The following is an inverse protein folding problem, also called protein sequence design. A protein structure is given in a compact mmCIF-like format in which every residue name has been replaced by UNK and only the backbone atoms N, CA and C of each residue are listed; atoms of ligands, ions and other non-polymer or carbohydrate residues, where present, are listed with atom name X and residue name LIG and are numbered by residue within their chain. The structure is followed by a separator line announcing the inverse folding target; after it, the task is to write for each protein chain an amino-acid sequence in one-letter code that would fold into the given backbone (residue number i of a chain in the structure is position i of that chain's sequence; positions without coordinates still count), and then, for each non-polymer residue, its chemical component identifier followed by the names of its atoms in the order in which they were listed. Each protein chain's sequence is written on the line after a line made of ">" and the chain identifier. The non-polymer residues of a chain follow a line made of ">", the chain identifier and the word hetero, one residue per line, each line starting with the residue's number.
data_IF_092793953285
#
_entry.id   IF_092793953285
#
_cell.length_a   1.000
_cell.length_b   1.000
_cell.length_c   1.000
_cell.angle_alpha   90.00
_cell.angle_beta   90.00
_cell.angle_gamma   90.00
#
_symmetry.space_group_name_H-M   'P 1'
#
loop_
_entity.id
_entity.type
_entity.pdbx_description
1 polymer ?
#
# COMPACT_ATOMS: atom_id res chain seq x y z
N UNK A 1 -1.88 -8.36 11.97
CA UNK A 1 -2.51 -9.78 11.37
C UNK A 1 -3.46 -9.77 10.76
N UNK A 2 -2.47 -10.42 9.26
CA UNK A 2 -3.40 -10.19 7.90
C UNK A 2 -4.25 -11.74 8.17
N UNK A 3 -5.29 -11.98 8.05
CA UNK A 3 -6.23 -13.11 7.51
C UNK A 3 -6.27 -13.60 6.35
N UNK A 4 -7.00 -14.36 5.66
CA UNK A 4 -7.03 -14.65 3.93
C UNK A 4 -8.01 -16.32 4.24
N UNK A 5 -9.39 -16.73 3.63
CA UNK A 5 -10.22 -17.18 3.35
C UNK A 5 -9.75 -17.82 1.90
N UNK A 6 -10.07 -19.68 1.96
CA UNK A 6 -9.89 -20.04 0.72
C UNK A 6 -10.66 -21.36 0.29
N UNK A 7 -11.57 -20.85 -0.66
CA UNK A 7 -12.67 -21.32 -1.46
C UNK A 7 -13.33 -20.13 -2.85
N UNK A 8 -13.06 -21.00 -3.81
CA UNK A 8 -13.25 -20.30 -5.05
C UNK A 8 -12.46 -18.69 -5.51
N UNK A 9 -11.54 -19.18 -5.91
CA UNK A 9 -11.83 -18.11 -7.36
C UNK A 9 -11.15 -18.91 -8.35
N UNK A 10 -11.95 -18.69 -9.74
CA UNK A 10 -11.71 -18.49 -10.91
C UNK A 10 -11.52 -16.95 -11.25
N UNK A 11 -9.80 -16.59 -11.25
CA UNK A 11 -9.82 -15.29 -12.04
C UNK A 11 -10.87 -15.01 -13.23
N UNK A 12 -11.78 -14.04 -13.20
CA UNK A 12 -12.03 -12.99 -13.88
C UNK A 12 -11.00 -12.06 -14.03
N UNK A 13 -10.25 -12.03 -15.19
CA UNK A 13 -9.70 -11.11 -16.15
C UNK A 13 -8.15 -11.61 -16.82
N UNK A 14 -8.53 -12.45 -17.78
CA UNK A 14 -7.86 -12.83 -18.92
C UNK A 14 -7.22 -11.24 -19.54
N UNK A 15 -5.82 -11.60 -20.00
CA UNK A 15 -4.94 -10.59 -20.72
C UNK A 15 -4.05 -9.96 -20.58
N UNK A 16 -2.67 -10.65 -20.96
CA UNK A 16 -2.29 -11.81 -22.27
C UNK A 16 -1.02 -12.68 -21.44
N UNK A 17 -1.23 -14.31 -21.60
CA UNK A 17 0.25 -14.59 -21.87
C UNK A 17 0.78 -14.08 -23.00
N UNK A 18 1.61 -13.65 -23.11
CA UNK A 18 3.05 -13.86 -24.05
C UNK A 18 3.32 -15.51 -24.06
N UNK A 19 2.75 -16.02 -24.47
CA UNK A 19 3.27 -17.68 -24.83
C UNK A 19 4.05 -17.82 -25.77
N UNK A 20 5.04 -17.78 -25.43
CA UNK A 20 6.86 -18.40 -26.40
C UNK A 20 5.81 -19.87 -27.59
N UNK A 21 5.57 -18.38 -28.72
CA UNK A 21 5.70 -19.44 -29.88
C UNK A 21 6.27 -18.22 -31.27
N UNK A 22 7.62 -18.56 -31.02
CA UNK A 22 8.52 -16.95 -32.05
C UNK A 22 9.67 -17.98 -32.71
N UNK A 23 10.18 -19.18 -32.21
CA UNK A 23 11.41 -19.50 -33.03
C UNK A 23 11.70 -21.35 -33.29
N UNK A 24 10.71 -21.98 -33.89
CA UNK A 24 10.55 -23.06 -34.57
C UNK A 24 9.66 -22.86 -35.99
N UNK A 25 10.31 -22.08 -36.52
CA UNK A 25 10.14 -21.99 -37.85
C UNK A 25 11.35 -21.05 -38.80
N UNK A 26 12.05 -22.36 -38.87
CA UNK A 26 14.15 -22.37 -39.28
C UNK A 26 14.41 -23.41 -39.68
N UNK A 27 13.97 -24.58 -39.59
CA UNK A 27 14.42 -25.54 -40.15
C UNK A 27 13.82 -26.86 -40.32
N UNK A 28 12.82 -26.11 -41.73
CA UNK A 28 12.45 -27.67 -42.68
C UNK A 28 12.93 -26.75 -44.57
N UNK A 29 13.90 -26.66 -44.75
CA UNK A 29 14.28 -26.50 -45.73
C UNK A 29 15.84 -26.33 -46.39
N UNK A 30 16.49 -27.29 -45.98
CA UNK A 30 17.46 -27.34 -46.16
C UNK A 30 17.56 -29.12 -46.40
N UNK A 31 17.13 -29.22 -47.67
CA UNK A 31 17.17 -30.97 -48.78
C UNK A 31 16.53 -30.80 -49.87
N UNK A 32 16.39 -29.71 -50.67
CA UNK A 32 16.47 -29.68 -52.00
C UNK A 32 16.72 -28.53 -52.45
N UNK A 33 17.47 -28.46 -53.71
CA UNK A 33 18.54 -28.28 -54.90
C UNK A 33 19.73 -27.84 -53.73
N UNK A 34 20.71 -28.60 -54.59
CA UNK A 34 21.93 -28.32 -54.67
C UNK A 34 21.63 -28.34 -56.78
N UNK A 35 21.86 -27.38 -57.02
CA UNK A 35 21.98 -27.48 -58.89
C UNK A 35 22.21 -25.68 -58.66
N UNK A 36 23.60 -25.31 -59.54
CA UNK A 36 23.67 -23.88 -60.78
C UNK A 36 23.55 -22.73 -59.48
N UNK A 37 23.76 -21.23 -59.53
CA UNK A 37 25.49 -21.83 -60.10
C UNK A 37 25.87 -19.63 -60.09
N UNK A 38 26.91 -19.15 -59.59
CA UNK A 38 27.72 -18.41 -59.57
C UNK A 38 27.34 -16.48 -59.56
N UNK A 39 27.91 -15.93 -58.82
CA UNK A 39 28.07 -14.22 -59.34
C UNK A 39 27.31 -13.81 -57.87
N UNK A 40 27.68 -12.78 -57.40
CA UNK A 40 28.98 -11.92 -57.50
C UNK A 40 28.36 -10.39 -57.28
N UNK A 41 28.58 -9.54 -56.33
CA UNK A 41 28.37 -8.49 -56.15
C UNK A 41 28.17 -8.10 -54.48
N UNK A 42 29.12 -6.88 -54.03
CA UNK A 42 28.69 -6.04 -52.74
C UNK A 42 28.26 -4.17 -52.93
N UNK A 43 28.36 -4.14 -51.67
CA UNK A 43 26.91 -2.96 -51.73
C UNK A 43 27.27 -1.65 -52.05
N UNK A 44 25.87 -0.69 -51.84
CA UNK A 44 26.00 0.47 -51.49
C UNK A 44 24.97 1.10 -50.86
N UNK A 45 25.34 1.83 -49.53
CA UNK A 45 24.44 2.70 -48.92
C UNK A 45 23.98 4.32 -49.77
N UNK A 46 22.45 3.80 -48.97
CA UNK A 46 22.64 6.08 -48.99
C UNK A 46 21.61 6.06 -48.20
N UNK A 47 21.00 6.79 -46.60
CA UNK A 47 21.49 8.13 -46.46
C UNK A 47 21.01 9.30 -46.91
N UNK A 48 19.96 9.49 -45.98
CA UNK A 48 19.84 11.59 -45.99
C UNK A 48 18.52 11.91 -45.47
N UNK A 49 18.02 12.09 -44.35
CA UNK A 49 18.16 13.83 -43.57
C UNK A 49 17.16 14.91 -44.21
N UNK A 50 16.61 15.73 -42.71
CA UNK A 50 16.21 16.90 -42.63
C UNK A 50 14.95 17.37 -42.88
N UNK A 51 14.05 18.09 -41.84
CA UNK A 51 13.91 19.20 -41.32
C UNK A 51 12.84 19.50 -41.15
N UNK A 52 12.09 20.03 -41.00
CA UNK A 52 11.64 21.47 -40.82
C UNK A 52 10.21 22.07 -40.22
N UNK A 53 10.49 23.17 -38.91
CA UNK A 53 9.32 24.39 -38.44
C UNK A 53 7.69 24.09 -38.40
N UNK A 54 7.72 24.49 -37.22
CA UNK A 54 7.10 25.92 -36.64
C UNK A 54 6.31 26.61 -37.23
N UNK A 55 5.06 26.98 -36.78
CA UNK A 55 4.29 28.57 -37.05
C UNK A 55 3.45 28.69 -36.01
N UNK A 56 3.01 29.41 -35.92
CA UNK A 56 2.80 30.79 -34.31
C UNK A 56 1.41 31.11 -34.76
N UNK A 57 0.41 31.61 -33.77
CA UNK A 57 -0.09 33.13 -33.80
C UNK A 57 -1.81 32.65 -33.71
N UNK A 58 -2.13 33.75 -33.17
CA UNK A 58 -3.08 34.63 -33.15
C UNK A 58 -4.07 34.77 -31.70
N UNK A 59 -4.24 35.99 -30.89
CA UNK A 59 -4.77 36.83 -30.01
C UNK A 59 -6.30 37.28 -30.53
N UNK A 60 -7.34 37.70 -29.91
CA UNK A 60 -8.55 38.16 -30.31
C UNK A 60 -8.99 38.82 -28.75
N UNK A 61 -9.06 40.29 -28.22
CA UNK A 61 -9.81 41.15 -26.85
C UNK A 61 -11.20 41.16 -27.46
N UNK A 62 -11.84 41.70 -25.96
CA UNK A 62 -12.61 42.16 -26.45
C UNK A 62 -13.80 42.55 -25.33
N UNK A 63 -13.42 43.53 -24.48
CA UNK A 63 -14.71 44.21 -23.45
C UNK A 63 -16.00 44.28 -22.50
N UNK A 64 -15.51 44.80 -21.49
CA UNK A 64 -16.27 45.70 -20.92
C UNK A 64 -18.20 45.44 -20.44
N UNK A 65 -18.30 45.69 -19.32
CA UNK A 65 -19.77 46.35 -18.80
C UNK A 65 -19.87 46.32 -17.62
N UNK A 66 -20.42 46.85 -16.74
CA UNK A 66 -20.87 47.63 -15.54
C UNK A 66 -21.87 46.90 -14.52
N UNK A 67 -21.66 46.65 -13.86
CA UNK A 67 -22.59 46.74 -12.40
C UNK A 67 -24.70 46.89 -12.34
N UNK A 68 -24.83 45.78 -11.57
CA UNK A 68 -26.08 46.99 -10.50
C UNK A 68 -26.05 46.06 -9.38
N UNK A 69 -26.13 47.22 -8.22
CA UNK A 69 -26.62 46.45 -6.92
C UNK A 69 -28.21 46.04 -6.42
N UNK A 70 -28.78 45.03 -5.48
CA UNK A 70 -30.00 44.82 -4.92
C UNK A 70 -29.63 43.93 -4.04
N UNK A 71 -29.95 44.32 -2.70
CA UNK A 71 -30.28 43.88 -1.75
C UNK A 71 -31.61 43.27 -1.98
N UNK A 72 -32.86 42.51 -1.03
CA UNK A 72 -32.95 42.41 0.89
C UNK A 72 -33.95 40.90 0.21
N UNK A 73 -33.59 40.29 1.60
CA UNK A 73 -34.76 39.81 2.03
C UNK A 73 -36.14 38.90 1.74
N UNK A 74 -36.43 38.07 2.34
CA UNK A 74 -38.15 37.22 2.28
C UNK A 74 -38.13 36.25 2.02
N UNK A 75 -38.58 35.79 3.19
CA UNK A 75 -39.25 34.92 4.09
C UNK A 75 -40.14 33.58 3.45
N UNK A 76 -40.24 32.53 3.80
CA UNK A 76 -41.83 31.61 3.88
C UNK A 76 -42.48 30.63 3.20
N UNK A 77 -42.54 29.73 3.01
CA UNK A 77 -42.73 28.35 3.45
C UNK A 77 -44.25 28.17 1.70
N UNK A 78 -44.17 26.50 1.96
CA UNK A 78 -45.47 25.71 1.89
C UNK A 78 -45.24 25.18 0.26
N UNK A 79 -45.05 24.21 0.37
CA UNK A 79 -46.00 23.11 -0.10
C UNK A 79 -46.49 22.70 -1.67
N UNK A 80 -46.45 21.28 -1.76
CA UNK A 80 -47.09 20.70 -3.27
C UNK A 80 -46.01 20.38 -4.15
N UNK A 81 -46.05 19.03 -4.43
CA UNK A 81 -46.05 18.21 -5.70
C UNK A 81 -45.01 17.23 -6.37
N UNK A 82 -45.35 16.41 -6.95
CA UNK A 82 -44.36 15.22 -7.44
C UNK A 82 -45.10 15.49 -8.20
N UNK A 83 -44.23 15.61 -9.88
CA UNK A 83 -44.68 14.76 -10.85
C UNK A 83 -42.91 14.18 -11.48
N UNK A 84 -43.75 13.08 -12.15
CA UNK A 84 -42.75 12.04 -12.72
C UNK A 84 -41.59 12.71 -13.97
N UNK A 85 -41.08 11.35 -14.11
CA UNK A 85 -40.16 11.40 -15.28
C UNK A 85 -39.79 12.20 -16.39
N UNK A 86 -38.38 12.29 -16.50
CA UNK A 86 -37.39 13.01 -17.61
C UNK A 86 -36.09 11.78 -17.83
N UNK A 87 -36.62 10.50 -18.83
CA UNK A 87 -34.80 10.28 -19.58
C UNK A 87 -34.11 11.30 -19.88
N UNK A 88 -33.24 11.75 -19.17
CA UNK A 88 -32.04 12.85 -19.71
C UNK A 88 -30.43 12.58 -20.05
N UNK A 89 -30.46 11.58 -20.65
CA UNK A 89 -29.06 11.43 -21.07
C UNK A 89 -27.83 12.44 -21.80
N UNK A 90 -27.48 12.94 -20.56
CA UNK A 90 -26.35 14.31 -20.46
C UNK A 90 -25.16 13.87 -19.96
N UNK A 91 -23.87 13.45 -20.47
CA UNK A 91 -22.71 13.84 -20.19
C UNK A 91 -21.90 15.02 -19.71
N UNK A 92 -22.12 15.34 -18.37
CA UNK A 92 -21.93 16.29 -17.15
C UNK A 92 -20.74 15.93 -16.79
N UNK A 93 -19.29 16.58 -17.13
CA UNK A 93 -18.36 16.57 -15.67
C UNK A 93 -18.46 17.09 -14.64
N UNK A 94 -18.91 16.05 -13.91
CA UNK A 94 -19.70 16.55 -12.58
C UNK A 94 -17.87 16.98 -11.64
N UNK A 95 -17.68 18.04 -11.66
CA UNK A 95 -16.63 17.91 -10.72
C UNK A 95 -17.10 17.77 -9.36
N UNK A 96 -16.45 17.04 -8.38
CA UNK A 96 -17.20 16.34 -7.22
C UNK A 96 -16.99 17.86 -6.42
N UNK A 97 -17.71 18.41 -5.66
CA UNK A 97 -17.81 19.14 -4.56
C UNK A 97 -16.59 18.63 -3.21
N UNK A 98 -15.43 19.33 -3.17
CA UNK A 98 -14.25 18.68 -2.04
C UNK A 98 -15.11 19.45 -1.25
N UNK A 99 -16.16 19.33 0.08
CA UNK A 99 -16.58 20.06 1.25
C UNK A 99 -15.24 19.85 2.04
N UNK A 100 -14.74 20.85 2.81
CA UNK A 100 -13.45 21.65 3.22
C UNK A 100 -12.78 20.90 4.00
N UNK A 101 -11.75 20.29 3.17
CA UNK A 101 -10.76 19.81 3.70
C UNK A 101 -9.91 20.80 4.60
N UNK A 102 -9.99 20.48 6.32
CA UNK A 102 -8.83 20.51 6.77
C UNK A 102 -7.51 19.92 6.65
N UNK A 103 -7.25 19.73 5.35
CA UNK A 103 -5.99 19.06 5.07
C UNK A 103 -4.83 19.75 4.46
N UNK A 104 -4.28 20.85 5.30
CA UNK A 104 -2.94 21.32 5.82
C UNK A 104 -2.38 20.10 4.16
N UNK A 105 -1.62 20.58 3.38
CA UNK A 105 -0.91 19.90 2.72
C UNK A 105 0.04 19.64 3.25
N UNK A 106 0.96 18.73 3.48
CA UNK A 106 1.66 17.55 4.11
C UNK A 106 3.20 18.43 3.36
N UNK A 107 3.93 19.10 4.10
CA UNK A 107 4.95 20.14 3.44
C UNK A 107 5.97 18.65 3.19
N UNK A 108 6.91 18.35 2.71
CA UNK A 108 8.32 17.79 2.66
C UNK A 108 9.00 18.78 3.64
N UNK A 109 9.53 17.36 4.89
CA UNK A 109 10.69 17.63 6.05
C UNK A 109 11.99 18.47 5.21
N UNK A 110 12.24 19.25 5.95
CA UNK A 110 13.56 19.28 6.49
C UNK A 110 14.59 18.32 6.45
N UNK A 111 15.74 18.18 5.86
CA UNK A 111 17.18 17.63 5.91
C UNK A 111 17.48 17.53 7.73
N UNK A 112 18.16 17.14 8.51
CA UNK A 112 18.09 17.45 9.38
C UNK A 112 19.39 17.91 9.90
N UNK A 113 20.99 17.19 8.93
CA UNK A 113 21.91 18.03 8.76
C UNK A 113 22.48 17.32 7.22
N UNK A 114 22.97 18.13 6.34
CA UNK A 114 23.60 17.58 4.88
C UNK A 114 22.55 16.58 4.78
N UNK A 115 23.18 15.11 4.26
CA UNK A 115 22.17 14.17 3.54
C UNK A 115 21.25 13.68 4.14
N UNK A 116 21.42 14.30 5.60
CA UNK A 116 20.62 13.10 6.42
C UNK A 116 19.22 13.50 6.75
N UNK A 117 17.94 13.11 6.62
CA UNK A 117 16.85 13.56 7.69
C UNK A 117 16.66 13.22 8.81
N UNK A 118 17.41 12.53 9.19
CA UNK A 118 16.68 12.09 10.61
C UNK A 118 18.34 11.76 11.46
N UNK A 119 18.44 11.49 12.74
CA UNK A 119 19.72 11.61 13.58
C UNK A 119 19.76 10.32 13.53
N UNK A 120 21.70 9.98 13.04
CA UNK A 120 21.92 8.64 13.01
C UNK A 120 21.04 7.17 13.84
N UNK A 121 20.81 6.11 13.76
CA UNK A 121 20.32 5.31 14.67
C UNK A 121 21.37 4.79 16.11
N UNK A 122 22.71 5.29 15.55
CA UNK A 122 23.61 4.97 16.30
C UNK A 122 23.79 5.55 17.84
N UNK A 123 23.11 7.24 17.22
CA UNK A 123 22.84 8.03 18.20
C UNK A 123 22.04 7.82 19.27
N UNK A 124 20.69 7.27 18.37
CA UNK A 124 19.31 7.04 19.02
C UNK A 124 19.18 5.61 19.98
N UNK A 125 20.28 5.27 19.94
CA UNK A 125 19.77 3.42 20.09
C UNK A 125 19.21 2.78 19.87
N UNK A 126 19.03 3.09 18.83
CA UNK A 126 17.69 2.21 18.06
C UNK A 126 18.32 0.59 17.37
N UNK A 127 18.06 -0.51 17.88
CA UNK A 127 18.07 -1.87 18.09
C UNK A 127 16.88 -2.16 16.64
N UNK A 128 17.63 -2.93 15.53
CA UNK A 128 16.76 -3.37 14.72
C UNK A 128 16.19 -4.84 15.26
N UNK A 129 14.90 -5.26 14.40
CA UNK A 129 14.81 -6.64 14.95
C UNK A 129 15.59 -7.79 14.08
N UNK A 130 16.12 -7.53 13.43
CA UNK A 130 17.34 -8.60 12.72
C UNK A 130 18.58 -8.61 13.31
N UNK A 131 18.92 -7.78 14.57
CA UNK A 131 20.04 -7.39 15.15
C UNK A 131 19.17 -7.60 16.38
N UNK A 132 18.03 -8.18 16.99
CA UNK A 132 17.80 -8.78 18.28
C UNK A 132 18.20 -10.46 18.24
N UNK A 133 16.90 -10.28 17.14
CA UNK A 133 16.87 -12.01 17.20
C UNK A 133 17.93 -12.80 16.72
N UNK A 134 18.88 -12.25 16.65
CA UNK A 134 20.01 -12.90 16.24
C UNK A 134 20.71 -14.10 14.91
N UNK A 135 21.40 -14.77 14.86
CA UNK A 135 21.92 -15.64 13.92
C UNK A 135 20.96 -16.74 13.67
N UNK A 136 20.18 -17.00 14.46
CA UNK A 136 19.04 -18.25 14.56
C UNK A 136 18.09 -17.88 13.90
N UNK A 137 17.31 -16.79 13.12
CA UNK A 137 16.63 -16.31 12.53
C UNK A 137 17.01 -15.09 11.35
N UNK A 138 17.00 -16.37 10.22
CA UNK A 138 17.51 -15.24 8.31
C UNK A 138 16.49 -14.04 8.18
N UNK A 139 16.31 -13.15 8.99
CA UNK A 139 15.57 -11.67 8.85
C UNK A 139 16.33 -11.15 7.73
N UNK A 140 15.61 -11.43 6.39
CA UNK A 140 15.62 -10.58 5.05
C UNK A 140 15.82 -8.83 5.02
N UNK A 141 16.94 -8.11 4.64
CA UNK A 141 16.17 -6.94 4.37
C UNK A 141 15.79 -6.15 3.22
N UNK A 142 14.56 -5.00 3.78
CA UNK A 142 13.51 -4.95 2.55
C UNK A 142 13.94 -3.60 2.30
N UNK A 143 13.66 -3.15 3.22
CA UNK A 143 14.28 -1.23 3.08
C UNK A 143 15.66 -1.29 4.49
N UNK A 144 16.42 -0.21 3.76
CA UNK A 144 17.83 -0.16 4.60
C UNK A 144 17.91 1.45 4.19
N UNK A 145 17.41 2.24 5.01
CA UNK A 145 17.63 3.82 4.31
C UNK A 145 18.22 4.72 5.51
N UNK A 146 19.37 4.44 6.16
CA UNK A 146 20.05 5.08 7.31
C UNK A 146 19.67 6.82 7.60
N UNK A 147 19.84 7.06 6.23
CA UNK A 147 19.57 8.55 6.24
C UNK A 147 18.24 9.04 7.14
N UNK A 148 17.19 8.10 6.56
CA UNK A 148 15.76 8.30 6.94
C UNK A 148 15.57 7.76 8.45
N UNK A 149 16.40 7.11 8.47
CA UNK A 149 16.48 6.28 9.93
C UNK A 149 15.24 5.11 9.94
N UNK A 150 15.29 4.64 8.97
CA UNK A 150 13.67 3.77 8.33
C UNK A 150 14.28 2.25 7.87
N UNK A 151 13.79 1.65 8.62
CA UNK A 151 14.01 0.10 8.41
C UNK A 151 12.74 -0.69 8.16
N UNK A 152 13.12 -2.12 7.29
CA UNK A 152 12.34 -2.86 7.13
C UNK A 152 12.73 -4.24 6.75
N UNK A 153 12.20 -5.71 7.81
CA UNK A 153 12.88 -6.65 7.45
C UNK A 153 11.23 -7.86 7.29
N UNK A 154 12.10 -8.77 6.19
CA UNK A 154 11.44 -9.92 6.24
C UNK A 154 11.58 -11.04 6.86
N UNK A 155 10.75 -11.85 7.27
CA UNK A 155 11.15 -13.33 7.79
C UNK A 155 10.35 -14.25 7.19
N UNK A 156 10.50 -14.92 6.08
CA UNK A 156 9.52 -15.63 5.46
C UNK A 156 9.69 -17.07 6.63
N UNK A 157 8.43 -17.89 6.52
CA UNK A 157 7.82 -19.37 7.03
C UNK A 157 7.84 -19.03 8.58
N UNK A 158 7.40 -17.96 9.55
CA UNK A 158 7.97 -18.13 10.86
C UNK A 158 7.31 -19.17 11.18
N UNK A 159 6.10 -19.61 11.22
CA UNK A 159 5.27 -20.49 11.65
C UNK A 159 5.01 -21.46 11.03
N UNK A 160 5.07 -23.13 11.32
CA UNK A 160 4.75 -24.28 10.78
C UNK A 160 3.45 -24.41 9.97
N UNK A 161 3.65 -24.89 9.26
CA UNK A 161 2.33 -25.03 8.58
C UNK A 161 0.42 -25.10 9.16
N UNK A 162 0.78 -26.09 10.23
CA UNK A 162 0.22 -26.48 11.42
C UNK A 162 -0.46 -25.37 11.86
N UNK A 163 0.85 -24.84 12.33
CA UNK A 163 0.54 -23.77 13.40
C UNK A 163 -0.09 -22.47 12.90
N UNK A 164 0.16 -22.18 11.46
CA UNK A 164 -0.18 -21.04 10.58
C UNK A 164 -2.06 -21.70 10.31
N UNK A 165 -2.22 -22.86 9.91
CA UNK A 165 -3.92 -23.45 9.73
C UNK A 165 -4.51 -23.09 11.31
N UNK A 166 -4.08 -23.51 12.04
CA UNK A 166 -4.60 -23.18 13.63
C UNK A 166 -5.33 -22.13 14.02
N UNK A 167 -3.96 -21.27 13.81
CA UNK A 167 -4.31 -19.60 14.38
C UNK A 167 -4.65 -19.11 13.19
N UNK A 168 -4.95 -19.32 11.52
CA UNK A 168 -5.74 -18.60 10.57
C UNK A 168 -6.88 -19.30 10.91
N UNK A 169 -7.56 -20.20 11.56
CA UNK A 169 -9.12 -20.80 11.61
C UNK A 169 -9.42 -19.90 12.77
N UNK A 170 -8.72 -20.08 14.05
CA UNK A 170 -9.42 -19.23 15.41
C UNK A 170 -9.12 -18.13 15.22
N UNK A 171 -7.97 -17.42 14.45
CA UNK A 171 -8.53 -15.93 14.75
C UNK A 171 -9.72 -15.40 13.82
N UNK A 172 -10.16 -16.34 12.25
CA UNK A 172 -11.11 -16.10 11.28
C UNK A 172 -12.36 -16.21 11.84
N UNK A 173 -12.26 -17.45 12.93
CA UNK A 173 -13.64 -17.88 13.19
C UNK A 173 -13.95 -16.66 14.73
N UNK A 174 -13.32 -16.74 15.53
CA UNK A 174 -12.94 -16.59 17.15
C UNK A 174 -13.10 -14.50 17.36
N UNK A 175 -12.49 -14.01 16.11
CA UNK A 175 -12.38 -12.76 16.33
C UNK A 175 -14.02 -11.54 15.70
N UNK A 176 -14.07 -10.89 16.59
CA UNK A 176 -15.55 -10.63 16.00
C UNK A 176 -15.49 -8.74 15.43
N UNK A 177 -14.84 -9.18 14.12
CA UNK A 177 -14.90 -8.56 12.91
C UNK A 177 -16.01 -7.69 13.03
N UNK A 178 -15.75 -6.24 12.70
CA UNK A 178 -15.99 -4.82 12.62
C UNK A 178 -15.62 -4.69 10.90
N UNK A 179 -16.96 -4.19 10.37
CA UNK A 179 -16.77 -3.52 8.75
C UNK A 179 -16.88 -2.19 8.66
N UNK A 180 -15.95 -1.49 9.32
CA UNK A 180 -16.09 0.01 9.40
C UNK A 180 -16.67 1.00 7.94
N UNK A 181 -17.47 1.53 8.68
CA UNK A 181 -17.83 2.76 7.38
C UNK A 181 -17.29 4.04 7.06
N UNK A 182 -16.42 4.01 5.85
CA UNK A 182 -15.99 5.24 5.61
C UNK A 182 -17.09 5.95 4.94
N UNK A 183 -16.48 7.36 4.70
CA UNK A 183 -17.27 8.61 3.79
C UNK A 183 -17.85 7.96 2.48
N UNK A 184 -17.18 6.67 1.76
CA UNK A 184 -17.60 6.39 0.64
C UNK A 184 -17.96 4.72 0.75
N UNK A 185 -18.71 4.75 1.86
CA UNK A 185 -19.73 3.27 2.37
C UNK A 185 -17.89 2.61 3.06
N UNK A 186 -18.73 1.10 3.03
CA UNK A 186 -17.92 0.38 4.01
C UNK A 186 -16.39 -0.34 3.07
N UNK A 187 -15.32 0.08 3.95
CA UNK A 187 -14.00 0.23 4.10
C UNK A 187 -13.47 -1.48 3.46
N UNK A 188 -12.93 -1.47 2.24
CA UNK A 188 -13.00 -2.95 2.11
C UNK A 188 -11.90 -3.76 2.56
N UNK A 189 -12.29 -4.05 4.20
CA UNK A 189 -11.85 -5.19 4.66
C UNK A 189 -12.69 -4.93 6.31
N UNK A 190 -12.79 -6.53 7.17
CA UNK A 190 -12.64 -6.15 8.04
C UNK A 190 -11.64 -5.96 8.84
N UNK A 191 -11.93 -5.03 10.48
CA UNK A 191 -10.80 -4.81 10.98
C UNK A 191 -11.49 -5.41 12.41
N UNK A 192 -10.06 -5.27 13.54
CA UNK A 192 -10.46 -5.83 15.22
C UNK A 192 -9.41 -4.97 15.48
N UNK A 193 -9.71 -4.23 16.41
CA UNK A 193 -8.45 -3.19 17.62
C UNK A 193 -8.79 -4.11 18.91
N UNK A 194 -7.22 -5.13 18.97
CA UNK A 194 -6.98 -5.66 20.12
C UNK A 194 -6.07 -5.13 21.00
N UNK A 195 -6.24 -5.04 22.07
CA UNK A 195 -5.46 -4.59 23.63
C UNK A 195 -4.96 -5.62 24.40
N UNK A 196 -3.83 -5.19 25.07
CA UNK A 196 -3.65 -5.82 26.54
C UNK A 196 -4.26 -5.66 27.53
N UNK A 197 -4.72 -6.83 28.52
CA UNK A 197 -5.88 -5.78 29.56
C UNK A 197 -5.40 -4.56 29.85
N UNK A 198 -6.17 -4.08 30.51
CA UNK A 198 -6.53 -2.55 31.37
C UNK A 198 -6.04 -1.72 30.46
N UNK A 199 -6.32 -2.09 29.36
CA UNK A 199 -6.10 -0.76 28.12
C UNK A 199 -7.52 -0.45 27.36
N UNK A 200 -7.40 0.65 27.40
CA UNK A 200 -9.33 0.66 26.57
C UNK A 200 -8.83 1.87 25.83
N UNK A 201 -7.87 2.28 25.36
CA UNK A 201 -7.50 3.38 24.52
C UNK A 201 -8.37 2.80 22.88
N UNK A 202 -8.88 3.32 22.53
CA UNK A 202 -9.43 3.22 20.69
C UNK A 202 -8.66 3.91 19.78
N UNK A 203 -8.59 2.75 18.81
CA UNK A 203 -8.14 2.76 17.46
C UNK A 203 -8.84 3.74 16.70
N UNK A 204 -7.80 5.32 16.36
CA UNK A 204 -8.81 6.22 15.14
C UNK A 204 -8.11 6.18 13.98
N UNK A 205 -8.81 5.84 12.90
CA UNK A 205 -8.18 6.10 11.45
C UNK A 205 -8.81 6.24 10.47
N UNK A 206 -8.39 7.43 9.48
CA UNK A 206 -9.56 7.28 8.73
C UNK A 206 -10.74 8.15 9.24
N UNK A 207 -10.57 8.69 9.98
CA UNK A 207 -11.91 9.13 10.55
C UNK A 207 -12.92 7.94 10.99
N UNK A 208 -12.55 6.84 11.02
CA UNK A 208 -13.22 5.86 12.06
C UNK A 208 -12.62 5.60 13.26
N UNK A 209 -13.16 4.90 14.13
CA UNK A 209 -13.19 4.45 15.95
C UNK A 209 -13.28 3.34 15.82
N UNK A 210 -12.44 2.29 16.29
CA UNK A 210 -12.90 1.00 16.36
C UNK A 210 -12.58 0.79 18.10
N UNK A 211 -13.19 0.79 18.70
CA UNK A 211 -13.07 -0.08 20.03
C UNK A 211 -12.10 -0.97 20.52
N UNK A 212 -11.37 -1.36 21.51
CA UNK A 212 -10.77 -2.07 21.75
C UNK A 212 -11.05 -3.33 22.64
N UNK A 213 -10.65 -4.27 21.82
CA UNK A 213 -10.80 -5.81 22.72
C UNK A 213 -9.93 -6.69 23.19
N UNK A 214 -9.96 -6.82 24.54
CA UNK A 214 -9.04 -7.57 25.32
C UNK A 214 -8.08 -8.56 24.68
N UNK A 215 -6.84 -8.87 24.37
CA UNK A 215 -6.03 -10.00 23.85
C UNK A 215 -6.92 -11.65 24.72
N UNK A 216 -7.66 -11.87 23.63
CA UNK A 216 -7.68 -13.88 23.72
C UNK A 216 -6.63 -14.33 24.74
N UNK A 217 -6.91 -15.67 25.40
CA UNK A 217 -5.97 -16.46 25.36
C UNK A 217 -4.45 -17.41 24.16
N UNK A 218 -5.25 -17.22 23.38
CA UNK A 218 -5.00 -17.81 21.89
C UNK A 218 -4.01 -16.25 21.17
N UNK A 219 -4.22 -15.02 21.44
CA UNK A 219 -3.05 -14.13 21.11
C UNK A 219 -1.83 -14.21 22.14
N UNK A 220 -2.01 -14.21 22.93
CA UNK A 220 -0.81 -14.43 24.31
C UNK A 220 -0.03 -15.58 23.51
N UNK A 221 -0.70 -16.73 23.15
CA UNK A 221 0.29 -17.65 22.76
C UNK A 221 0.86 -17.41 21.66
N UNK A 222 -0.04 -17.26 20.33
CA UNK A 222 0.36 -16.66 19.43
C UNK A 222 2.02 -16.00 19.76
N UNK A 223 1.94 -14.73 20.56
CA UNK A 223 2.99 -14.20 20.78
C UNK A 223 3.85 -14.72 21.34
N UNK A 224 3.75 -15.86 21.79
CA UNK A 224 5.13 -16.80 22.95
C UNK A 224 5.70 -17.43 21.65
N UNK A 225 5.13 -17.59 20.65
CA UNK A 225 5.32 -18.25 19.15
C UNK A 225 6.13 -17.11 18.22
N UNK A 226 5.66 -15.84 17.69
CA UNK A 226 6.24 -15.24 17.30
C UNK A 226 7.23 -13.76 17.78
N UNK A 227 7.16 -13.81 19.42
CA UNK A 227 8.10 -12.32 19.58
C UNK A 227 9.77 -13.28 20.09
N UNK A 228 9.87 -14.53 20.13
CA UNK A 228 11.31 -14.82 20.26
C UNK A 228 11.70 -14.87 18.59
N UNK A 229 11.13 -15.17 17.93
CA UNK A 229 11.56 -14.26 16.27
C UNK A 229 12.06 -13.63 15.98
N UNK A 230 11.81 -12.40 16.72
CA UNK A 230 12.12 -10.89 16.70
C UNK A 230 13.24 -10.47 17.90
N UNK A 231 13.76 -11.16 18.81
CA UNK A 231 14.33 -11.40 19.88
C UNK A 231 13.76 -10.66 21.14
N UNK A 232 12.51 -10.62 21.34
CA UNK A 232 11.52 -10.33 22.24
C UNK A 232 11.08 -11.11 23.30
N UNK A 233 12.39 -11.93 23.99
CA UNK A 233 11.93 -13.34 25.24
C UNK A 233 11.51 -12.59 26.27
N UNK A 234 11.21 -11.49 26.52
CA UNK A 234 10.11 -11.07 27.97
C UNK A 234 8.88 -10.98 27.22
N UNK A 235 7.92 -11.24 28.20
CA UNK A 235 6.45 -10.87 27.96
C UNK A 235 6.18 -8.99 28.44
N UNK A 236 7.28 -8.54 28.94
CA UNK A 236 7.00 -7.21 29.03
C UNK A 236 7.56 -6.27 27.63
N UNK A 237 8.25 -6.70 26.87
CA UNK A 237 8.42 -6.57 25.42
C UNK A 237 7.48 -6.44 24.56
N UNK A 238 6.95 -7.51 24.69
CA UNK A 238 6.01 -7.80 23.54
C UNK A 238 4.70 -6.77 23.52
N UNK A 239 4.29 -6.41 22.24
CA UNK A 239 3.31 -5.30 21.92
C UNK A 239 2.28 -5.98 22.78
N UNK A 240 1.75 -4.53 23.25
CA UNK A 240 0.81 -4.24 23.96
C UNK A 240 -0.32 -4.18 23.16
N UNK A 241 -0.62 -4.18 21.73
CA UNK A 241 -1.87 -4.16 20.84
C UNK A 241 -1.48 -4.17 19.60
N UNK A 242 -2.90 -4.58 18.88
CA UNK A 242 -2.54 -5.38 17.46
C UNK A 242 -3.82 -5.03 16.57
N UNK A 243 -3.75 -4.38 15.94
CA UNK A 243 -4.43 -4.25 14.34
C UNK A 243 -4.65 -5.04 13.68
N UNK A 244 -5.96 -5.66 13.68
CA UNK A 244 -6.37 -7.22 12.98
C UNK A 244 -6.96 -6.81 11.30
N UNK A 245 -6.29 -7.27 10.43
CA UNK A 245 -6.91 -6.80 8.96
C UNK A 245 -7.24 -7.91 8.53
N UNK A 246 -8.57 -8.26 8.35
CA UNK A 246 -9.29 -9.53 7.10
C UNK A 246 -9.67 -9.14 6.25
N UNK A 247 -9.36 -9.89 4.86
CA UNK A 247 -9.65 -9.17 3.60
C UNK A 247 -10.66 -10.72 3.12
N UNK A 248 -11.36 -10.82 2.57
CA UNK A 248 -12.04 -12.13 1.89
C UNK A 248 -11.70 -12.36 0.85
N UNK A 249 -11.47 -11.80 0.22
CA UNK A 249 -10.85 -11.93 -1.25
C UNK A 249 -10.08 -11.23 -1.72
N UNK A 250 -9.75 -11.08 -3.21
CA UNK A 250 -8.24 -10.69 -3.77
C UNK A 250 -8.91 -8.99 -4.39
N UNK A 251 -10.03 -8.70 -4.45
CA UNK A 251 -10.95 -7.40 -4.35
C UNK A 251 -10.61 -6.43 -3.31
N UNK A 252 -10.48 -7.18 -2.10
CA UNK A 252 -10.55 -5.87 -0.88
C UNK A 252 -8.59 -5.49 -0.93
N UNK A 253 -8.58 -4.42 -0.45
CA UNK A 253 -6.90 -3.94 -0.31
C UNK A 253 -7.41 -3.03 0.52
N UNK A 254 -5.90 -2.14 0.96
CA UNK A 254 -5.80 -0.98 1.88
C UNK A 254 -4.77 0.11 0.49
N UNK A 255 -5.83 0.92 0.51
CA UNK A 255 -4.65 2.29 0.20
C UNK A 255 -3.53 2.36 0.40
N UNK A 256 -2.31 3.54 -0.39
CA UNK A 256 -1.67 4.50 0.41
C UNK A 256 -2.23 5.16 1.97
N UNK A 257 -1.50 4.18 2.97
CA UNK A 257 -1.23 5.41 4.15
C UNK A 257 -0.40 4.88 4.68
N UNK A 258 0.45 5.96 6.16
CA UNK A 258 1.17 5.31 7.02
C UNK A 258 0.43 5.12 8.59
N UNK A 259 1.07 4.46 8.91
CA UNK A 259 0.47 3.96 10.72
C UNK A 259 1.15 5.19 11.64
N UNK A 260 0.55 6.20 11.36
CA UNK A 260 1.09 7.70 11.56
C UNK A 260 -0.02 8.05 12.84
N UNK A 261 -0.59 7.45 13.35
CA UNK A 261 -1.52 7.63 14.27
C UNK A 261 -0.89 8.04 15.58
N UNK A 262 -1.41 9.66 16.26
CA UNK A 262 -1.13 10.05 17.19
C UNK A 262 -0.91 8.89 18.81
N UNK A 263 -1.58 7.60 18.52
CA UNK A 263 -1.55 6.77 19.55
C UNK A 263 0.08 6.02 19.55
N UNK A 264 0.56 5.78 18.05
CA UNK A 264 2.03 5.26 18.16
C UNK A 264 2.86 6.13 18.13
N UNK A 265 3.02 7.48 17.21
CA UNK A 265 3.76 8.79 17.65
C UNK A 265 4.83 8.00 16.57
N UNK A 266 4.83 7.54 15.73
CA UNK A 266 5.39 7.00 14.00
C UNK A 266 6.10 8.05 13.51
N UNK A 267 5.70 9.30 14.09
CA UNK A 267 6.30 10.63 13.11
C UNK A 267 7.19 11.47 14.08
N UNK A 268 7.45 10.98 15.62
CA UNK A 268 8.20 11.96 16.18
C UNK A 268 9.11 11.37 17.00
N UNK A 269 9.06 9.44 16.70
CA UNK A 269 9.91 8.79 17.50
C UNK A 269 9.84 7.68 17.07
N UNK A 270 11.30 6.95 17.18
CA UNK A 270 10.78 5.34 16.88
C UNK A 270 10.17 4.46 17.23
N UNK A 271 9.60 3.23 16.35
CA UNK A 271 8.63 2.64 16.46
C UNK A 271 9.16 0.96 15.95
N UNK A 272 8.58 0.01 16.45
CA UNK A 272 8.53 -1.18 15.59
C UNK A 272 7.43 -1.56 15.59
N UNK A 273 6.74 -1.55 14.10
CA UNK A 273 5.60 -2.66 13.56
C UNK A 273 6.08 -3.74 13.51
N UNK A 274 5.32 -5.04 14.13
CA UNK A 274 5.67 -6.44 13.81
C UNK A 274 4.13 -6.59 12.92
N UNK A 275 4.44 -7.49 11.66
CA UNK A 275 3.29 -7.65 11.01
C UNK A 275 3.24 -9.40 10.81
N UNK A 276 2.34 -9.69 11.19
CA UNK A 276 2.43 -11.80 10.68
C UNK A 276 0.87 -11.85 9.95
N UNK A 277 1.39 -12.13 8.82
CA UNK A 277 0.78 -12.60 7.82
C UNK A 277 -0.02 -13.73 7.89
N UNK A 278 -1.24 -14.66 7.91
CA UNK A 278 -1.38 -15.99 7.20
C UNK A 278 -3.16 -16.12 6.25
N UNK A 279 -2.60 -16.88 5.53
CA UNK A 279 -3.39 -17.45 4.60
C UNK A 279 -2.73 -17.29 3.27
N UNK A 280 -3.46 -16.22 2.16
CA UNK A 280 -3.18 -16.24 0.81
C UNK A 280 -2.20 -15.43 0.56
N UNK A 281 -0.75 -15.59 -0.07
CA UNK A 281 -0.08 -14.80 -0.15
C UNK A 281 -0.45 -12.95 -1.11
N UNK A 282 0.36 -12.72 -0.16
CA UNK A 282 -0.64 -11.17 -0.78
C UNK A 282 0.76 -10.17 -1.15
N UNK A 283 0.54 -8.87 -2.24
CA UNK A 283 1.94 -8.05 -2.34
C UNK A 283 1.52 -7.33 -1.28
N UNK A 284 2.86 -6.69 -0.32
CA UNK A 284 3.21 -5.37 0.73
C UNK A 284 4.01 -4.80 -0.61
N UNK A 285 3.74 -3.49 -0.33
CA UNK A 285 4.18 -2.45 -0.66
C UNK A 285 5.04 -0.66 -0.05
N UNK A 286 5.68 -1.10 0.30
CA UNK A 286 6.40 0.44 0.88
C UNK A 286 6.41 1.54 -0.05
N UNK A 287 6.39 2.84 0.29
CA UNK A 287 6.57 4.04 -0.43
C UNK A 287 6.93 4.94 0.10
N UNK A 288 8.12 5.52 -0.60
CA UNK A 288 8.38 6.68 0.26
C UNK A 288 7.59 8.03 -0.07
N UNK A 289 7.34 8.83 0.57
CA UNK A 289 6.57 10.08 0.70
C UNK A 289 7.67 11.33 -0.02
N UNK A 290 8.45 11.25 0.33
CA UNK A 290 9.05 12.35 -0.44
C UNK A 290 10.25 11.92 -0.81
N UNK A 291 10.68 10.95 -1.94
CA UNK A 291 11.81 10.57 -2.73
C UNK A 291 12.59 11.93 -3.38
N UNK A 292 13.99 11.80 -3.16
CA UNK A 292 15.21 12.76 -3.71
C UNK A 292 15.22 11.83 -5.17
N UNK A 293 15.94 12.95 -5.80
CA UNK A 293 16.00 12.47 -7.65
C UNK A 293 17.31 11.20 -7.64
N UNK A 294 16.24 10.44 -8.60
CA UNK A 294 16.69 8.88 -8.92
C UNK A 294 16.22 7.87 -7.69
N UNK A 295 16.08 8.46 -6.60
CA UNK A 295 15.48 7.07 -5.73
C UNK A 295 14.20 6.35 -6.05
N UNK A 296 14.74 4.82 -5.93
CA UNK A 296 13.53 4.21 -6.49
C UNK A 296 12.30 4.03 -5.23
N UNK A 297 11.32 4.97 -5.29
CA UNK A 297 10.17 5.57 -4.61
C UNK A 297 9.46 3.63 -3.35
N UNK A 298 9.54 2.96 -4.65
CA UNK A 298 8.48 1.60 -4.15
C UNK A 298 9.60 0.65 -3.37
N UNK A 299 9.16 -0.15 -2.66
CA UNK A 299 9.85 -1.33 -2.23
C UNK A 299 8.72 -2.35 -2.38
N UNK A 300 8.80 -3.66 -2.71
CA UNK A 300 7.60 -4.47 -2.55
C UNK A 300 8.10 -6.15 -2.02
N UNK A 301 7.73 -6.54 -1.22
CA UNK A 301 7.61 -7.97 -0.54
C UNK A 301 6.44 -8.75 -0.57
N UNK A 302 6.26 -9.84 -1.22
CA UNK A 302 4.97 -11.25 -0.91
C UNK A 302 5.30 -11.84 -0.10
N UNK A 303 4.17 -11.77 1.16
CA UNK A 303 3.99 -11.91 2.23
C UNK A 303 3.06 -13.26 1.86
N UNK A 304 3.48 -14.22 2.41
CA UNK A 304 2.42 -15.38 2.39
C UNK A 304 2.39 -15.92 4.23
N UNK A 305 1.86 -17.09 3.89
CA UNK A 305 1.54 -17.75 5.37
C UNK A 305 2.63 -17.91 6.38
N UNK A 306 2.23 -17.34 7.41
CA UNK A 306 3.43 -17.85 8.75
C UNK A 306 4.71 -16.95 8.33
N UNK A 307 4.22 -15.67 7.32
CA UNK A 307 5.37 -14.68 7.41
C UNK A 307 5.47 -13.34 8.08
N UNK A 308 6.84 -13.05 8.63
CA UNK A 308 6.73 -11.47 9.61
C UNK A 308 6.82 -10.48 8.11
N UNK A 309 6.65 -9.37 8.87
CA UNK A 309 7.78 -8.28 8.12
C UNK A 309 7.65 -7.06 9.13
N UNK A 310 9.15 -6.46 9.46
CA UNK A 310 8.59 -5.45 9.86
C UNK A 310 8.96 -4.29 9.43
N UNK A 311 8.55 -3.15 9.96
CA UNK A 311 9.01 -1.31 10.06
C UNK A 311 9.35 -1.02 11.13
N UNK A 312 10.44 -0.12 11.00
CA UNK A 312 11.53 0.01 12.40
C UNK A 312 11.80 1.78 11.98
N UNK A 313 12.22 2.44 13.14
CA UNK A 313 12.26 3.08 13.05
C UNK A 313 11.73 4.30 12.63
N UNK A 314 12.04 4.91 11.54
CA UNK A 314 11.11 6.41 11.11
C UNK A 314 10.21 6.78 9.77
N UNK A 315 10.12 5.29 9.82
CA UNK A 315 9.22 4.16 8.55
C UNK A 315 8.35 5.20 8.21
N UNK A 316 7.29 5.62 9.46
CA UNK A 316 5.75 5.71 9.24
C UNK A 316 5.81 7.59 9.04
N UNK A 317 7.18 8.13 8.98
CA UNK A 317 7.17 9.69 8.76
C UNK A 317 7.21 9.92 7.06
#
# INVERSE_FOLDING_TARGET
>A
IEALWREKMKPRWVINELEDRGERRGERRLLRRRSRSRGGGSPRRRSRSRRGRLGVGRLGLGRLRLRREGRDDGDDREDGDRPRRGKGKGKGKGDKDKGPRSSIPEVKPEKLCGELWEEPREKTGLQLVADMAGSGHPWQPVLQDDSRRSYASYLPGALTEEQCSHYFETIRDSVPWGQPEGRLGPIPRKTAWMTKEGCECPYRYGGVEVEPQVFPPWMIELLGLVMPKCGLDSKAEWPDSCNMNLYEDGGMSVGWHSDDERLFQGKFRDIIIISLSLGVRRKFELRLNWPDDGERPVRRVMLGNGDLMTMEGMTQK
#
